data_IF_685111196367
#
_entry.id   IF_685111196367
#
_cell.length_a   1.000
_cell.length_b   1.000
_cell.length_c   1.000
_cell.angle_alpha   90.00
_cell.angle_beta   90.00
_cell.angle_gamma   90.00
#
_symmetry.space_group_name_H-M   'P 1'
#
loop_
_entity.id
_entity.type
_entity.pdbx_description
1 polymer ?
#
# COMPACT_ATOMS: atom_id res chain seq x y z
N UNK A 1 28.01 2.37 38.69
CA UNK A 1 27.01 1.04 37.46
C UNK A 1 25.90 0.72 37.61
N UNK A 2 25.11 0.70 39.14
CA UNK A 2 23.57 0.46 38.54
C UNK A 2 22.55 1.54 37.72
N UNK A 3 23.18 2.59 37.41
CA UNK A 3 22.45 3.48 37.12
C UNK A 3 22.62 3.26 35.59
N UNK A 4 24.18 2.81 35.28
CA UNK A 4 24.40 2.54 33.47
C UNK A 4 23.80 1.54 32.82
N UNK A 5 23.43 0.37 33.79
CA UNK A 5 22.99 -0.70 33.22
C UNK A 5 21.34 -0.43 33.12
N UNK A 6 20.82 0.78 34.10
CA UNK A 6 19.54 1.19 33.45
C UNK A 6 19.24 1.66 32.57
N UNK A 7 20.62 2.64 31.93
CA UNK A 7 20.34 3.71 30.96
C UNK A 7 20.36 2.90 29.40
N UNK A 8 21.23 1.93 29.60
CA UNK A 8 21.01 0.91 28.48
C UNK A 8 20.42 0.42 28.19
N UNK A 9 19.47 -0.12 29.71
CA UNK A 9 18.35 -1.19 29.07
C UNK A 9 17.36 -0.33 28.71
N UNK A 10 17.03 1.06 28.95
CA UNK A 10 16.26 2.13 28.35
C UNK A 10 16.43 2.15 26.75
N UNK A 11 17.64 2.18 26.50
CA UNK A 11 18.37 2.21 24.90
C UNK A 11 17.79 1.15 23.74
N UNK A 12 18.02 -0.40 24.82
CA UNK A 12 17.57 -1.28 24.06
C UNK A 12 16.05 -1.44 23.62
N UNK A 13 15.39 -0.82 24.40
CA UNK A 13 13.72 -0.49 24.16
C UNK A 13 13.50 -0.10 22.99
N UNK A 14 14.07 0.94 22.30
CA UNK A 14 13.77 1.86 21.26
C UNK A 14 14.15 1.49 20.31
N UNK A 15 15.13 0.39 20.05
CA UNK A 15 14.35 -0.61 18.17
C UNK A 15 13.51 -1.53 18.26
N UNK A 16 12.45 -1.03 18.86
CA UNK A 16 11.10 -1.91 18.10
C UNK A 16 11.04 -1.09 16.66
N UNK A 17 11.25 -1.28 15.54
CA UNK A 17 10.80 -0.91 14.52
C UNK A 17 9.51 -0.90 14.73
N UNK A 18 8.65 -0.22 14.72
CA UNK A 18 7.25 0.06 13.95
C UNK A 18 6.87 -0.24 12.76
N UNK A 19 5.89 -1.18 12.50
CA UNK A 19 5.85 -1.73 10.99
C UNK A 19 5.17 -0.54 10.21
N UNK A 20 5.90 0.20 9.40
CA UNK A 20 5.33 0.82 8.40
C UNK A 20 4.28 0.70 7.32
N UNK A 21 3.19 1.56 7.85
CA UNK A 21 2.03 0.69 6.47
C UNK A 21 2.47 0.76 5.27
N UNK A 22 1.83 0.04 4.59
CA UNK A 22 1.83 0.56 3.14
C UNK A 22 2.06 1.49 2.28
N UNK A 23 2.60 2.29 1.91
CA UNK A 23 1.90 3.18 1.16
C UNK A 23 1.80 3.03 -0.06
N UNK A 24 0.14 3.03 0.09
CA UNK A 24 -0.91 3.09 -1.36
C UNK A 24 -0.39 4.20 -2.11
N UNK A 25 -0.43 3.93 -3.07
CA UNK A 25 -0.40 5.07 -4.07
C UNK A 25 -1.51 5.92 -4.06
N UNK A 26 -1.01 7.35 -4.33
CA UNK A 26 -2.25 8.54 -4.20
C UNK A 26 -3.57 7.84 -5.71
N UNK A 27 -4.93 7.84 -5.07
CA UNK A 27 -5.48 6.99 -6.22
C UNK A 27 -6.22 8.15 -7.17
N UNK A 28 -5.50 8.42 -8.11
CA UNK A 28 -5.20 8.90 -9.35
C UNK A 28 -6.42 8.95 -10.73
N UNK A 29 -7.16 7.67 -10.08
CA UNK A 29 -8.59 6.54 -11.12
C UNK A 29 -8.34 5.62 -10.29
N UNK A 30 -9.39 4.84 -11.32
CA UNK A 30 -9.76 3.56 -10.87
C UNK A 30 -8.34 1.96 -10.89
N UNK A 31 -7.64 2.43 -12.04
CA UNK A 31 -6.38 1.76 -11.88
C UNK A 31 -5.26 2.70 -11.63
N UNK A 32 -4.13 2.12 -10.87
CA UNK A 32 -2.92 2.81 -10.72
C UNK A 32 -1.50 1.88 -10.73
N UNK A 33 -1.12 1.72 -11.35
CA UNK A 33 0.19 0.81 -11.60
C UNK A 33 1.70 1.21 -11.24
N UNK A 34 2.34 0.92 -10.19
CA UNK A 34 3.68 1.60 -9.95
C UNK A 34 4.92 0.34 -10.10
N UNK A 35 4.43 -0.58 -10.94
CA UNK A 35 5.50 -1.79 -11.45
C UNK A 35 5.14 -1.65 -12.93
N UNK A 36 4.24 -0.71 -13.47
CA UNK A 36 4.71 -1.06 -15.52
C UNK A 36 4.62 -2.49 -15.76
N UNK A 37 3.43 -3.54 -14.91
CA UNK A 37 2.95 -4.38 -15.40
C UNK A 37 1.64 -4.51 -16.58
N UNK A 38 1.05 -3.58 -16.19
CA UNK A 38 0.42 -2.80 -17.53
C UNK A 38 0.55 -1.85 -18.59
N UNK A 39 0.64 -1.78 -19.74
CA UNK A 39 0.55 -0.66 -20.64
C UNK A 39 -0.25 0.06 -20.74
N UNK A 40 -0.19 1.58 -21.27
CA UNK A 40 -0.71 2.55 -20.94
C UNK A 40 -2.08 2.11 -21.61
N UNK A 41 -2.20 0.80 -22.79
CA UNK A 41 -3.67 0.34 -23.62
C UNK A 41 -4.48 -0.08 -22.28
N UNK A 42 -4.11 -1.08 -21.82
CA UNK A 42 -4.52 -1.89 -20.69
C UNK A 42 -4.97 -0.98 -19.49
N UNK A 43 -4.40 -0.38 -18.89
CA UNK A 43 -4.49 0.76 -18.17
C UNK A 43 -5.93 1.26 -18.57
N UNK A 44 -5.87 2.24 -19.59
CA UNK A 44 -6.78 2.95 -20.28
C UNK A 44 -8.07 1.55 -20.51
N UNK A 45 -8.08 0.43 -21.06
CA UNK A 45 -9.32 -0.64 -21.07
C UNK A 45 -9.68 -0.49 -19.71
N UNK A 46 -9.48 -0.60 -18.94
CA UNK A 46 -9.53 -1.42 -17.43
C UNK A 46 -10.24 -0.29 -17.03
N UNK A 47 -9.74 0.83 -16.96
CA UNK A 47 -10.19 1.93 -16.30
C UNK A 47 -11.54 2.36 -16.60
N UNK A 48 -11.69 2.45 -18.06
CA UNK A 48 -13.21 2.24 -18.77
C UNK A 48 -14.05 1.25 -18.51
N UNK A 49 -13.77 0.09 -18.67
CA UNK A 49 -14.39 -0.88 -18.02
C UNK A 49 -14.98 -0.78 -16.18
N UNK A 50 -14.05 -0.51 -15.42
CA UNK A 50 -14.65 0.00 -13.90
C UNK A 50 -15.33 1.32 -13.84
N UNK A 51 -15.49 1.92 -14.53
CA UNK A 51 -15.98 3.53 -15.01
C UNK A 51 -17.60 2.85 -15.43
N UNK A 52 -17.81 1.74 -16.19
CA UNK A 52 -19.05 1.45 -16.76
C UNK A 52 -19.36 0.67 -15.32
N UNK A 53 -18.79 -0.25 -14.93
CA UNK A 53 -19.42 -0.84 -13.84
C UNK A 53 -20.03 0.07 -13.17
N UNK A 54 -19.38 1.27 -12.04
CA UNK A 54 -19.45 2.03 -11.59
C UNK A 54 -21.14 2.94 -11.59
N UNK A 55 -20.99 2.91 -13.32
CA UNK A 55 -21.79 3.94 -13.69
C UNK A 55 -23.18 2.55 -13.52
N UNK A 56 -23.21 1.44 -13.74
CA UNK A 56 -24.18 0.80 -14.07
C UNK A 56 -24.57 0.13 -12.37
N UNK A 57 -23.52 -0.29 -11.44
CA UNK A 57 -24.31 -0.66 -10.00
C UNK A 57 -23.92 0.17 -8.68
N UNK A 58 -23.72 1.51 -8.51
CA UNK A 58 -22.92 2.29 -7.82
C UNK A 58 -22.15 2.05 -7.09
N UNK A 59 -21.23 0.50 -7.34
CA UNK A 59 -20.20 -0.07 -6.33
C UNK A 59 -19.25 0.76 -7.31
N UNK A 60 -18.01 1.22 -6.55
CA UNK A 60 -16.44 1.67 -6.94
C UNK A 60 -15.67 0.86 -6.95
N UNK A 61 -15.04 0.23 -8.02
CA UNK A 61 -13.95 -0.71 -8.04
C UNK A 61 -12.45 0.30 -8.31
N UNK A 62 -11.65 0.39 -7.46
CA UNK A 62 -10.03 0.61 -7.76
C UNK A 62 -9.35 -0.79 -7.47
N UNK A 63 -8.09 -0.43 -8.58
CA UNK A 63 -7.20 -1.70 -8.50
C UNK A 63 -5.80 -0.83 -8.20
N UNK A 64 -5.10 -1.64 -7.69
CA UNK A 64 -3.37 -1.28 -7.19
C UNK A 64 -2.42 -2.35 -7.61
N UNK A 65 -1.33 -2.07 -8.17
CA UNK A 65 -0.39 -2.46 -8.83
C UNK A 65 1.18 -2.05 -8.03
N UNK A 66 1.36 -2.55 -6.56
CA UNK A 66 2.48 -2.06 -5.87
C UNK A 66 3.60 -3.23 -5.95
N UNK A 67 4.89 -3.06 -5.70
CA UNK A 67 5.86 -3.59 -6.07
C UNK A 67 5.94 -4.69 -4.55
N UNK A 68 5.41 -4.49 -3.37
CA UNK A 68 5.29 -5.23 -2.28
C UNK A 68 4.41 -5.29 -1.19
N UNK A 69 3.48 -5.56 -0.66
CA UNK A 69 2.46 -5.39 0.06
C UNK A 69 3.47 -5.52 1.93
N UNK A 70 4.17 -6.09 1.51
CA UNK A 70 5.58 -6.62 2.76
C UNK A 70 5.58 -5.68 3.84
N UNK A 71 5.67 -5.36 5.29
CA UNK A 71 5.49 -6.80 5.54
C UNK A 71 3.92 -7.22 6.58
N UNK A 72 2.96 -6.19 5.74
CA UNK A 72 1.32 -6.73 5.96
C UNK A 72 1.54 -8.09 4.62
N UNK A 73 0.17 -8.77 5.11
CA UNK A 73 -0.63 -9.24 4.06
C UNK A 73 -1.53 -8.94 3.24
N UNK A 74 -2.05 -9.33 2.00
CA UNK A 74 -2.61 -8.45 0.76
C UNK A 74 -4.25 -7.78 1.82
N UNK A 75 -4.50 -8.84 2.71
CA UNK A 75 -6.08 -8.57 3.69
C UNK A 75 -6.00 -7.46 4.78
N UNK A 76 -4.73 -7.31 5.26
CA UNK A 76 -4.34 -6.73 6.45
C UNK A 76 -4.08 -4.74 6.40
#
# INVERSE_FOLDING_TARGET
MKNILFTIAILLTAVFSYASEPVFPVLTGPVVDNTGVLNSDQIRLLSAKLISFQKTKGSQIAVCIIPTTSPLTIED
#
